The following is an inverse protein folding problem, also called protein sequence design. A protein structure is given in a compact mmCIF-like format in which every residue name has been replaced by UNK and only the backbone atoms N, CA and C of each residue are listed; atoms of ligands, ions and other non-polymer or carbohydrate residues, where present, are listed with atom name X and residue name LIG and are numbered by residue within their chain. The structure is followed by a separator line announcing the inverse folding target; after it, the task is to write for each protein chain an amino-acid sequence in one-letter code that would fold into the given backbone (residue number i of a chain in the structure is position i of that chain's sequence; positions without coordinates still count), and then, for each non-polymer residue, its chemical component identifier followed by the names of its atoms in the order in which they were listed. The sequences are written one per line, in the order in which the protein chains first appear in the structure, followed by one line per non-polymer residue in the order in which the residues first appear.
data_IF_176028303641
#
_entry.id   IF_176028303641
#
_cell.length_a   1.000
_cell.length_b   1.000
_cell.length_c   1.000
_cell.angle_alpha   90.00
_cell.angle_beta   90.00
_cell.angle_gamma   90.00
#
_symmetry.space_group_name_H-M   'P 1'
#
loop_
_entity.id
_entity.type
_entity.pdbx_description
1 polymer ?
#
# COMPACT_ATOMS: atom_id res chain seq x y z
N UNK A 1 30.75 -5.05 3.26
CA UNK A 1 29.92 -4.32 1.98
C UNK A 1 28.84 -4.40 1.61
N UNK A 2 27.71 -3.67 2.30
CA UNK A 2 26.31 -3.88 2.45
C UNK A 2 25.78 -4.15 0.58
N UNK A 3 25.22 -5.13 0.80
CA UNK A 3 24.51 -5.36 -0.70
C UNK A 3 23.51 -4.29 -1.12
N UNK A 4 23.63 -3.91 -1.69
CA UNK A 4 22.69 -3.15 -2.53
C UNK A 4 21.76 -3.96 -3.41
N UNK A 5 20.72 -4.29 -2.58
CA UNK A 5 19.02 -4.92 -3.78
C UNK A 5 18.58 -4.34 -4.72
N UNK A 6 19.29 -4.05 -6.23
CA UNK A 6 18.18 -3.50 -6.57
C UNK A 6 16.86 -3.97 -7.34
N UNK A 7 15.93 -3.47 -6.94
CA UNK A 7 14.49 -3.68 -7.50
C UNK A 7 14.31 -3.81 -9.37
N UNK A 8 14.14 -4.65 -9.97
CA UNK A 8 13.90 -4.73 -11.18
C UNK A 8 14.72 -5.80 -11.87
N UNK A 9 16.23 -6.69 -11.08
CA UNK A 9 16.98 -8.00 -11.27
C UNK A 9 16.34 -9.02 -11.74
N UNK A 10 15.59 -9.61 -12.81
CA UNK A 10 15.24 -10.82 -13.71
C UNK A 10 15.34 -11.42 -12.44
N UNK A 11 14.33 -12.46 -12.17
CA UNK A 11 14.65 -13.02 -11.45
C UNK A 11 15.02 -14.85 -12.33
N UNK A 12 15.88 -15.83 -12.08
CA UNK A 12 16.10 -16.15 -12.54
C UNK A 12 15.97 -18.01 -11.94
N UNK A 13 15.86 -18.64 -12.75
CA UNK A 13 15.79 -20.21 -12.30
C UNK A 13 16.63 -21.09 -13.43
N UNK A 14 17.05 -22.53 -13.07
CA UNK A 14 17.52 -23.46 -13.47
C UNK A 14 16.88 -24.53 -13.94
N UNK A 15 15.92 -24.62 -13.82
CA UNK A 15 14.58 -25.49 -13.68
C UNK A 15 13.70 -25.31 -15.16
N UNK A 16 13.28 -26.46 -15.03
CA UNK A 16 12.65 -27.01 -16.78
C UNK A 16 11.82 -25.92 -16.95
N UNK A 17 10.84 -25.94 -15.84
CA UNK A 17 9.48 -24.71 -15.96
C UNK A 17 10.04 -23.44 -16.50
N UNK A 18 11.38 -22.44 -15.43
CA UNK A 18 11.69 -21.75 -15.88
C UNK A 18 12.50 -21.50 -17.26
N UNK A 19 13.13 -22.39 -17.48
CA UNK A 19 13.91 -22.82 -18.64
C UNK A 19 12.53 -22.80 -20.32
N UNK A 20 11.21 -23.26 -20.27
CA UNK A 20 10.59 -23.15 -21.27
C UNK A 20 9.28 -21.89 -21.12
N UNK A 21 9.35 -21.74 -20.07
CA UNK A 21 8.48 -20.41 -19.71
C UNK A 21 8.68 -19.10 -19.66
N UNK A 22 9.97 -18.94 -18.99
CA UNK A 22 10.81 -17.86 -18.32
C UNK A 22 10.03 -17.14 -17.62
N UNK A 23 8.83 -17.87 -16.99
CA UNK A 23 7.77 -17.46 -15.42
C UNK A 23 8.41 -17.46 -14.18
N UNK A 24 7.72 -17.04 -13.17
CA UNK A 24 8.25 -17.34 -11.92
C UNK A 24 7.83 -18.78 -11.86
N UNK A 25 8.72 -19.17 -11.21
CA UNK A 25 8.33 -21.27 -11.28
C UNK A 25 8.58 -21.07 -9.56
N UNK A 26 7.92 -22.43 -9.17
CA UNK A 26 7.46 -22.98 -7.60
C UNK A 26 9.08 -22.56 -6.86
N UNK A 27 9.84 -22.67 -7.28
CA UNK A 27 11.45 -22.38 -6.55
C UNK A 27 11.67 -20.89 -6.46
N UNK A 28 11.33 -19.30 -7.53
CA UNK A 28 11.14 -18.30 -6.88
C UNK A 28 10.37 -17.84 -5.51
N UNK A 29 8.63 -18.47 -6.08
CA UNK A 29 7.92 -18.14 -5.19
C UNK A 29 7.84 -18.86 -3.51
N UNK A 30 9.31 -18.79 -2.69
CA UNK A 30 9.41 -19.42 -1.85
C UNK A 30 9.30 -18.35 -0.76
N UNK A 31 9.01 -16.83 -1.28
CA UNK A 31 9.08 -15.54 0.16
C UNK A 31 7.86 -15.46 -0.26
N UNK A 32 6.92 -15.90 -1.05
CA UNK A 32 5.40 -15.57 -1.46
C UNK A 32 4.26 -16.24 -0.69
N UNK A 33 4.86 -17.47 0.55
CA UNK A 33 3.86 -18.29 0.74
C UNK A 33 3.11 -17.49 1.99
N UNK A 34 3.52 -16.67 2.88
CA UNK A 34 3.20 -16.58 3.51
C UNK A 34 1.71 -15.26 3.83
N UNK A 35 1.33 -14.65 2.93
CA UNK A 35 -0.04 -13.84 3.16
C UNK A 35 -0.71 -14.09 2.04
N UNK A 36 -0.92 -15.19 1.52
CA UNK A 36 -2.65 -15.55 0.50
C UNK A 36 -3.08 -16.60 0.68
N UNK A 37 -4.44 -16.42 1.27
CA UNK A 37 -5.50 -17.33 1.21
C UNK A 37 -5.51 -18.21 -0.12
N UNK A 38 -4.77 -19.30 -0.28
CA UNK A 38 -4.77 -20.43 -1.21
C UNK A 38 -5.52 -20.08 -2.51
N UNK A 39 -5.32 -20.05 -3.94
CA UNK A 39 -5.90 -20.56 -4.85
C UNK A 39 -5.45 -19.66 -6.27
N UNK A 40 -4.95 -18.34 -5.75
CA UNK A 40 -5.00 -17.99 -6.95
C UNK A 40 -3.33 -17.31 -7.69
N UNK A 41 -2.23 -17.69 -6.50
CA UNK A 41 -0.69 -17.59 -6.88
C UNK A 41 -0.49 -18.64 -8.12
N UNK A 42 -1.19 -19.41 -8.44
CA UNK A 42 -1.13 -20.14 -9.54
C UNK A 42 -1.41 -19.74 -11.04
N UNK A 43 -2.52 -18.62 -11.24
CA UNK A 43 -2.37 -18.51 -12.22
C UNK A 43 -1.86 -17.08 -13.16
N UNK A 44 -1.60 -17.54 -14.30
CA UNK A 44 -1.20 -16.32 -15.22
C UNK A 44 -1.66 -14.84 -15.26
N UNK A 45 -3.01 -14.95 -14.97
CA UNK A 45 -3.96 -13.76 -14.77
C UNK A 45 -5.23 -13.69 -14.16
N UNK A 46 -6.13 -13.33 -13.24
CA UNK A 46 -7.37 -13.04 -12.92
C UNK A 46 -8.17 -12.77 -14.52
N UNK A 47 -9.08 -14.04 -14.34
CA UNK A 47 -10.27 -13.56 -15.55
C UNK A 47 -11.09 -12.18 -15.15
N UNK A 48 -11.62 -11.91 -15.89
CA UNK A 48 -12.16 -10.41 -15.73
C UNK A 48 -13.63 -10.64 -14.48
N UNK A 49 -14.03 -12.09 -14.52
CA UNK A 49 -14.85 -12.42 -13.51
C UNK A 49 -14.60 -12.74 -12.46
N UNK A 50 -13.20 -12.89 -12.29
CA UNK A 50 -12.42 -12.87 -11.18
C UNK A 50 -12.29 -11.53 -10.38
N UNK A 51 -11.93 -10.66 -11.29
CA UNK A 51 -11.52 -9.48 -10.79
C UNK A 51 -12.62 -9.09 -10.41
N UNK A 52 -13.73 -8.67 -11.24
CA UNK A 52 -15.34 -8.46 -10.83
C UNK A 52 -15.91 -9.46 -9.48
N UNK A 53 -15.68 -10.39 -8.87
CA UNK A 53 -15.85 -10.96 -8.06
C UNK A 53 -15.11 -10.99 -6.57
N UNK A 54 -13.54 -10.18 -6.59
CA UNK A 54 -12.46 -9.68 -5.79
C UNK A 54 -13.04 -8.66 -5.37
N UNK A 55 -13.54 -7.28 -6.66
CA UNK A 55 -13.67 -5.80 -6.29
C UNK A 55 -15.15 -5.77 -5.54
N UNK A 56 -16.15 -6.55 -5.59
CA UNK A 56 -17.17 -7.00 -5.55
C UNK A 56 -17.33 -7.14 -4.16
N UNK A 57 -16.37 -7.92 -3.73
CA UNK A 57 -16.07 -8.25 -2.15
C UNK A 57 -15.56 -7.61 -1.35
N UNK A 58 -14.93 -6.77 -2.10
CA UNK A 58 -14.27 -6.06 -1.38
C UNK A 58 -15.05 -4.60 -1.16
N UNK A 59 -16.45 -4.36 -2.12
CA UNK A 59 -17.31 -3.65 -1.97
C UNK A 59 -18.40 -4.22 -0.58
N UNK A 60 -18.63 -5.21 -0.61
CA UNK A 60 -19.47 -5.65 0.64
C UNK A 60 -18.74 -5.56 1.92
N UNK A 61 -17.45 -5.77 2.41
CA UNK A 61 -16.23 -5.32 3.27
C UNK A 61 -16.68 -4.20 3.78
N UNK A 62 -16.71 -3.17 2.47
CA UNK A 62 -16.92 -2.05 2.96
C UNK A 62 -18.34 -1.74 3.05
N UNK A 63 -19.54 -2.33 3.02
CA UNK A 63 -20.93 -1.74 3.03
C UNK A 63 -21.57 -2.79 4.37
N UNK A 64 -20.70 -3.43 4.97
CA UNK A 64 -20.94 -3.90 6.52
C UNK A 64 -19.96 -3.50 7.74
N UNK A 65 -19.11 -2.48 7.33
CA UNK A 65 -18.55 -1.26 8.20
C UNK A 65 -19.39 -0.13 8.71
N UNK A 66 -20.48 0.05 9.30
CA UNK A 66 -21.61 1.33 9.40
C UNK A 66 -20.40 2.21 9.58
N UNK A 67 -19.97 2.99 8.95
CA UNK A 67 -19.25 4.38 9.34
C UNK A 67 -18.94 5.03 8.07
N UNK A 68 -19.57 5.33 6.94
CA UNK A 68 -19.75 6.29 5.67
C UNK A 68 -20.46 7.38 5.87
N UNK A 69 -20.40 8.55 6.83
CA UNK A 69 -20.91 9.76 6.84
C UNK A 69 -21.05 10.25 5.70
N UNK A 70 -22.05 10.32 5.25
CA UNK A 70 -22.25 11.32 3.90
C UNK A 70 -21.58 12.35 3.82
N UNK A 71 -21.09 12.65 2.73
CA UNK A 71 -20.62 14.19 2.41
C UNK A 71 -21.90 15.10 2.40
N UNK A 72 -21.84 16.67 3.77
CA UNK A 72 -22.70 17.54 3.25
C UNK A 72 -22.25 18.63 2.02
N UNK A 73 -22.53 18.75 1.60
CA UNK A 73 -22.23 20.11 0.69
C UNK A 73 -21.34 21.65 1.26
N UNK A 74 -20.37 22.11 0.37
CA UNK A 74 -19.59 22.53 0.57
C UNK A 74 -20.33 24.27 1.43
N UNK A 75 -19.73 24.87 2.48
CA UNK A 75 -20.18 25.73 3.58
C UNK A 75 -19.00 26.36 4.13
N UNK A 76 -18.03 27.27 3.85
CA UNK A 76 -17.40 27.94 4.25
C UNK A 76 -15.64 27.34 4.66
N UNK A 77 -14.96 28.25 4.39
CA UNK A 77 -13.51 28.46 4.42
C UNK A 77 -12.80 28.53 5.64
N UNK A 78 -13.35 27.66 6.83
CA UNK A 78 -13.15 27.29 8.30
C UNK A 78 -12.00 25.93 7.45
N UNK A 79 -10.67 26.44 8.12
CA UNK A 79 -9.55 25.22 7.67
C UNK A 79 -10.28 23.94 8.37
N UNK A 80 -11.44 22.57 8.08
CA UNK A 80 -11.17 21.86 9.06
C UNK A 80 -10.34 21.35 9.05
N UNK A 81 -9.22 21.13 9.79
CA UNK A 81 -8.41 20.39 10.26
C UNK A 81 -8.71 18.82 10.61
N UNK A 82 -8.34 18.09 9.81
CA UNK A 82 -9.16 16.82 9.96
C UNK A 82 -8.17 15.76 11.14
N UNK A 83 -8.97 15.71 11.58
CA UNK A 83 -8.36 14.63 13.06
C UNK A 83 -7.71 13.31 12.41
N UNK A 84 -6.37 13.33 13.17
CA UNK A 84 -5.44 11.92 13.05
C UNK A 84 -6.54 10.67 13.23
N UNK A 85 -6.80 9.47 12.78
CA UNK A 85 -7.02 8.25 12.92
C UNK A 85 -6.30 7.75 14.29
N UNK A 86 -7.36 7.25 14.39
CA UNK A 86 -6.26 6.02 15.45
C UNK A 86 -5.93 5.38 15.04
N UNK A 87 -5.02 4.44 15.49
CA UNK A 87 -3.86 3.49 15.31
C UNK A 87 -4.59 1.99 16.10
N UNK A 88 -4.87 0.76 15.06
CA UNK A 88 -5.04 -0.14 15.72
C UNK A 88 -3.97 -1.16 15.78
N UNK A 89 -3.67 -2.20 15.91
CA UNK A 89 -3.09 -2.79 16.88
C UNK A 89 -2.56 -3.67 15.59
N UNK A 90 -3.60 -4.25 14.28
CA UNK A 90 -3.17 -4.43 12.86
C UNK A 90 -3.07 -3.18 12.10
N UNK A 91 -2.52 -1.98 11.99
CA UNK A 91 -2.70 -1.12 11.31
C UNK A 91 -1.26 -0.76 11.23
N UNK A 92 -1.19 -1.08 10.01
CA UNK A 92 0.51 -0.59 8.76
C UNK A 92 0.67 0.93 8.23
N UNK A 93 1.28 0.92 7.82
CA UNK A 93 2.24 2.14 7.48
C UNK A 93 2.04 2.01 5.67
N UNK A 94 1.25 2.69 5.17
CA UNK A 94 0.99 2.20 3.34
C UNK A 94 1.97 2.12 2.78
N UNK A 95 3.49 3.05 3.13
CA UNK A 95 4.62 3.57 2.45
C UNK A 95 5.56 1.96 2.54
N UNK A 96 5.58 1.97 3.75
CA UNK A 96 6.71 0.57 4.73
C UNK A 96 6.46 -0.64 3.96
N UNK A 97 5.01 -1.14 4.46
CA UNK A 97 4.20 -2.08 5.02
C UNK A 97 4.22 -2.65 6.52
N UNK A 98 4.59 -2.23 7.20
CA UNK A 98 5.19 -2.48 8.47
C UNK A 98 4.18 -1.81 9.32
N UNK A 99 3.98 -2.87 10.74
CA UNK A 99 2.83 -2.20 12.21
C UNK A 99 3.41 -0.94 12.65
N UNK A 100 2.58 -0.53 12.64
CA UNK A 100 2.92 1.05 13.28
C UNK A 100 3.17 0.98 14.76
N UNK A 101 2.33 0.09 15.51
CA UNK A 101 2.68 -0.46 16.94
C UNK A 101 4.18 -1.22 17.66
N UNK A 102 4.43 -1.95 16.61
CA UNK A 102 5.53 -2.80 16.48
C UNK A 102 6.88 -2.34 16.87
N UNK A 103 7.10 -1.69 15.61
CA UNK A 103 8.56 -0.45 16.07
C UNK A 103 8.61 0.44 16.73
N UNK A 104 7.30 0.63 17.18
CA UNK A 104 7.48 1.90 17.78
C UNK A 104 7.96 3.64 17.57
N UNK A 105 7.90 3.29 15.75
CA UNK A 105 8.43 4.25 14.66
C UNK A 105 7.48 5.74 15.17
N UNK A 106 8.20 6.57 15.22
CA UNK A 106 7.11 8.18 15.42
C UNK A 106 6.36 8.48 14.15
N UNK A 107 4.94 8.41 14.18
CA UNK A 107 4.02 8.32 13.35
C UNK A 107 3.48 9.95 12.82
N UNK A 108 3.28 10.46 11.89
CA UNK A 108 2.24 11.64 11.40
C UNK A 108 1.24 11.13 10.38
N UNK A 109 0.29 12.02 10.23
CA UNK A 109 -0.51 12.12 9.71
C UNK A 109 -0.92 13.28 8.67
N UNK A 110 -2.03 12.84 7.86
CA UNK A 110 -2.55 13.83 6.57
C UNK A 110 -3.62 14.92 7.79
N UNK A 111 -2.77 16.32 7.76
CA UNK A 111 -4.05 16.66 8.51
C UNK A 111 -4.78 17.60 7.31
N UNK A 112 -4.51 17.52 6.31
CA UNK A 112 -5.34 18.32 4.67
C UNK A 112 -7.17 17.54 4.69
N UNK A 113 -6.70 15.93 4.56
CA UNK A 113 -7.54 15.54 3.92
C UNK A 113 -8.21 14.11 4.38
N UNK A 114 -7.24 13.28 4.28
CA UNK A 114 -7.29 11.73 5.04
C UNK A 114 -7.33 11.38 6.31
N UNK A 115 -6.31 12.28 7.10
CA UNK A 115 -6.20 11.59 8.43
C UNK A 115 -5.29 10.66 8.68
N UNK A 116 -5.32 10.05 7.28
CA UNK A 116 -4.22 8.60 7.44
C UNK A 116 -2.99 8.87 8.19
N UNK A 117 -2.47 7.31 9.00
CA UNK A 117 -1.01 7.63 9.75
C UNK A 117 -0.08 7.39 8.67
N UNK A 118 1.22 7.48 8.80
CA UNK A 118 2.60 6.89 7.85
C UNK A 118 3.55 7.52 9.09
N UNK A 119 4.61 6.53 8.74
CA UNK A 119 5.84 6.58 10.15
C UNK A 119 6.38 8.09 9.08
N UNK A 120 7.22 8.95 9.96
CA UNK A 120 7.62 9.97 9.77
C UNK A 120 8.74 9.71 8.86
N UNK A 121 9.49 8.53 8.99
CA UNK A 121 10.84 8.07 8.20
C UNK A 121 10.18 8.07 6.39
N UNK A 122 8.94 7.62 6.56
CA UNK A 122 8.37 7.29 5.06
C UNK A 122 8.03 8.81 4.67
N UNK A 123 7.57 9.29 5.19
CA UNK A 123 6.84 10.87 4.98
C UNK A 123 8.23 11.48 4.37
N UNK A 124 9.08 11.52 5.26
CA UNK A 124 10.62 12.08 5.00
C UNK A 124 10.86 11.43 3.16
N UNK A 125 10.94 10.42 2.63
CA UNK A 125 11.51 9.85 2.01
C UNK A 125 10.05 9.98 0.56
N UNK A 126 9.04 10.28 0.89
CA UNK A 126 8.69 10.67 -0.06
C UNK A 126 8.32 12.34 0.08
N UNK A 127 8.62 12.85 0.82
CA UNK A 127 8.61 14.60 0.82
C UNK A 127 9.98 14.35 -0.39
N UNK A 128 11.20 14.26 -0.12
CA UNK A 128 12.56 14.18 -0.70
C UNK A 128 12.64 13.65 -2.03
N UNK A 129 11.82 12.60 -2.47
CA UNK A 129 11.24 12.50 -3.81
C UNK A 129 10.58 12.98 -4.47
N UNK A 130 9.43 13.67 -3.91
CA UNK A 130 8.65 14.75 -4.61
C UNK A 130 9.36 16.27 -4.51
N UNK A 131 10.40 16.61 -3.94
CA UNK A 131 11.00 17.54 -4.25
C UNK A 131 11.94 17.56 -5.28
N UNK A 132 12.51 16.24 -5.48
CA UNK A 132 13.21 16.31 -6.61
C UNK A 132 12.33 16.26 -7.94
N UNK A 133 11.14 15.95 -8.31
CA UNK A 133 10.33 16.00 -9.30
C UNK A 133 9.79 17.45 -9.55
N UNK A 134 9.19 18.18 -8.29
CA UNK A 134 8.59 18.99 -8.46
C UNK A 134 9.43 20.62 -6.98
N UNK A 135 10.53 20.94 -7.40
CA UNK A 135 11.26 21.71 -6.55
C UNK A 135 9.66 22.51 -6.12
N UNK A 136 10.61 23.31 -4.41
CA UNK A 136 9.69 24.36 -3.73
C UNK A 136 7.80 23.65 -3.98
N UNK A 137 7.29 22.84 -3.43
CA UNK A 137 5.95 22.29 -3.95
C UNK A 137 6.02 21.94 -2.89
N UNK A 138 4.40 21.93 -2.28
CA UNK A 138 3.77 22.48 -1.40
C UNK A 138 4.02 20.15 -1.04
N UNK A 139 4.44 19.38 -0.23
CA UNK A 139 4.27 17.78 0.14
C UNK A 139 3.05 17.58 0.03
N UNK A 140 2.99 16.78 -0.78
CA UNK A 140 1.37 16.34 -1.26
C UNK A 140 0.80 14.88 -0.83
N UNK A 141 0.24 14.79 -0.28
CA UNK A 141 -0.29 13.14 0.77
C UNK A 141 0.00 12.20 -0.10
N UNK A 142 0.69 11.30 -0.26
CA UNK A 142 0.39 9.80 -1.04
C UNK A 142 -0.57 8.96 -1.23
N UNK A 143 -1.67 9.15 -0.24
CA UNK A 143 -3.35 8.58 -0.45
C UNK A 143 -3.96 9.64 -0.80
N UNK A 144 -3.83 10.48 -0.61
CA UNK A 144 -5.48 11.97 -1.08
C UNK A 144 -4.57 12.82 -1.92
N UNK A 145 -3.37 12.79 -2.60
CA UNK A 145 -2.93 13.62 -2.93
C UNK A 145 -3.42 15.21 -3.05
#
# INVERSE_FOLDING_TARGET
SPRQVVLGEPHSCSCAAFRKERLLCKHLCWGARAQQPRLHAFKLGLLEREIEDMLQRLQQEQTLSPERTAFPPPLNEEILFIHQKEIGIEDICPICQEEFLKMMLPVTFCRYSCGNNVHIKCMKIWADHQDELEPDSVVKCPLCR
#
